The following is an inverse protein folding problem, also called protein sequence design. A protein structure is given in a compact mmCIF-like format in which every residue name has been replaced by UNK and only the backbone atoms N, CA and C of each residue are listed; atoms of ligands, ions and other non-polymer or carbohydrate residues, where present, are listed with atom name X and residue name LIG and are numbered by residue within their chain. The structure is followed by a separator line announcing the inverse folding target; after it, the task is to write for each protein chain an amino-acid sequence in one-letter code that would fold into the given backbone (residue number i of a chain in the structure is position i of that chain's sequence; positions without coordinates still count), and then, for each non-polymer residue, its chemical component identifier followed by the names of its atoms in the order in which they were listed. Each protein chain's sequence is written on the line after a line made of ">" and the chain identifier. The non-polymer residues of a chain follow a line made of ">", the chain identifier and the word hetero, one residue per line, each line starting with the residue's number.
data_IF_673812768533
#
_entry.id   IF_673812768533
#
_cell.length_a   1.000
_cell.length_b   1.000
_cell.length_c   1.000
_cell.angle_alpha   90.00
_cell.angle_beta   90.00
_cell.angle_gamma   90.00
#
_symmetry.space_group_name_H-M   'P 1'
#
loop_
_entity.id
_entity.type
_entity.pdbx_description
1 polymer ?
#
# COMPACT_ATOMS: atom_id res chain seq x y z
N UNK A 1 -13.81 -4.72 -13.14
CA UNK A 1 -12.94 -4.89 -14.41
C UNK A 1 -11.43 -4.73 -13.94
N UNK A 2 -10.47 -5.19 -14.48
CA UNK A 2 -9.31 -4.87 -14.11
C UNK A 2 -8.14 -4.96 -15.62
N UNK A 3 -6.73 -3.76 -15.54
CA UNK A 3 -5.97 -3.85 -16.71
C UNK A 3 -4.68 -3.90 -15.89
N UNK A 4 -3.64 -5.00 -16.32
CA UNK A 4 -2.43 -4.60 -15.60
C UNK A 4 -1.26 -5.23 -16.57
N UNK A 5 -0.25 -4.39 -16.20
CA UNK A 5 1.13 -4.44 -17.24
C UNK A 5 2.47 -4.57 -15.84
N UNK A 6 2.96 -5.57 -16.68
CA UNK A 6 4.50 -5.92 -16.32
C UNK A 6 5.68 -4.98 -16.51
N UNK A 7 6.17 -4.29 -16.10
CA UNK A 7 7.81 -3.79 -16.10
C UNK A 7 9.11 -4.15 -16.08
N UNK A 8 9.79 -3.95 -16.69
CA UNK A 8 11.33 -4.03 -16.24
C UNK A 8 11.26 -3.18 -15.21
N UNK A 9 12.71 -3.46 -13.51
CA UNK A 9 13.05 -2.48 -12.93
C UNK A 9 13.38 -1.19 -13.62
N UNK A 10 13.97 -1.12 -14.62
CA UNK A 10 14.87 -0.37 -15.60
C UNK A 10 13.98 1.27 -16.33
N UNK A 11 12.97 0.85 -16.03
CA UNK A 11 12.05 1.74 -16.84
C UNK A 11 11.29 1.93 -15.75
N UNK A 12 11.23 1.42 -14.42
CA UNK A 12 10.24 1.87 -13.29
C UNK A 12 9.73 3.52 -13.18
N UNK A 13 11.44 4.13 -12.95
CA UNK A 13 11.30 6.00 -12.94
C UNK A 13 10.30 6.46 -13.74
N UNK A 14 9.98 5.62 -15.16
CA UNK A 14 9.40 6.30 -16.26
C UNK A 14 8.11 5.80 -16.12
N UNK A 15 7.80 4.69 -15.63
CA UNK A 15 6.31 4.21 -14.81
C UNK A 15 6.09 5.32 -13.98
N UNK A 16 6.51 5.54 -13.16
CA UNK A 16 5.68 6.96 -11.75
C UNK A 16 5.77 7.96 -12.62
N UNK A 17 6.78 8.46 -13.28
CA UNK A 17 6.64 9.49 -14.40
C UNK A 17 5.19 9.82 -14.74
N UNK A 18 4.70 8.72 -15.67
CA UNK A 18 3.53 8.46 -16.61
C UNK A 18 2.46 8.33 -15.04
N UNK A 19 2.69 7.36 -14.07
CA UNK A 19 1.41 7.54 -13.51
C UNK A 19 1.25 8.56 -12.90
N UNK A 20 2.34 9.76 -12.70
CA UNK A 20 1.61 11.05 -11.73
C UNK A 20 1.17 11.36 -13.02
N UNK A 21 1.27 11.95 -13.84
CA UNK A 21 0.39 12.36 -14.98
C UNK A 21 -1.65 11.79 -14.84
N UNK A 22 -1.21 10.81 -14.75
CA UNK A 22 -2.71 10.16 -15.16
C UNK A 22 -3.39 9.97 -13.95
N UNK A 23 -2.76 10.14 -12.61
CA UNK A 23 -3.26 10.57 -11.11
C UNK A 23 -4.31 11.90 -11.28
N UNK A 24 -3.69 12.84 -11.75
CA UNK A 24 -3.98 13.88 -11.99
C UNK A 24 -5.28 14.10 -12.82
N UNK A 25 -5.50 13.10 -13.41
CA UNK A 25 -7.01 13.02 -14.17
C UNK A 25 -7.90 11.53 -13.84
N UNK A 26 -7.64 11.07 -13.18
CA UNK A 26 -7.95 9.65 -12.66
C UNK A 26 -9.88 10.01 -12.15
N UNK A 27 -10.13 8.89 -12.82
CA UNK A 27 -11.84 8.79 -12.30
C UNK A 27 -11.58 8.36 -10.77
N UNK A 28 -12.27 8.65 -9.98
CA UNK A 28 -12.48 7.97 -8.69
C UNK A 28 -13.38 6.58 -8.65
N UNK A 29 -13.87 6.48 -9.71
CA UNK A 29 -14.12 4.93 -9.56
C UNK A 29 -12.77 3.83 -9.83
N UNK A 30 -11.83 4.40 -10.36
CA UNK A 30 -10.27 3.74 -10.65
C UNK A 30 -9.61 3.35 -9.05
N UNK A 31 -9.20 2.19 -8.96
CA UNK A 31 -8.19 2.01 -8.06
C UNK A 31 -6.58 2.18 -8.84
N UNK A 32 -5.74 2.10 -8.52
CA UNK A 32 -4.18 2.27 -9.23
C UNK A 32 -3.63 1.30 -7.80
N UNK A 33 -2.73 0.55 -8.50
CA UNK A 33 -1.98 -0.47 -7.09
C UNK A 33 -0.71 -1.05 -8.20
N UNK A 34 0.47 -0.21 -7.79
CA UNK A 34 1.77 -0.48 -8.30
C UNK A 34 2.59 -0.75 -7.34
N UNK A 35 3.16 -1.82 -7.57
CA UNK A 35 3.61 -3.22 -7.07
C UNK A 35 5.00 -3.73 -7.60
N UNK A 36 6.17 -4.19 -6.57
CA UNK A 36 6.90 -5.17 -6.79
C UNK A 36 6.53 -5.99 -6.62
N UNK A 37 7.24 -7.20 -7.12
CA UNK A 37 6.73 -8.32 -7.26
C UNK A 37 7.74 -9.65 -7.67
N UNK A 38 7.51 -10.47 -7.29
CA UNK A 38 8.60 -11.53 -8.11
C UNK A 38 7.41 -11.87 -9.47
N UNK A 39 8.58 -12.05 -10.39
CA UNK A 39 7.84 -12.30 -11.92
C UNK A 39 7.40 -13.61 -12.09
N UNK A 40 5.67 -13.10 -12.32
CA UNK A 40 5.22 -14.82 -12.61
C UNK A 40 5.97 -15.26 -13.33
N UNK A 41 6.51 -15.57 -14.52
CA UNK A 41 7.11 -15.90 -15.31
C UNK A 41 8.33 -16.74 -14.85
N UNK A 42 8.79 -15.88 -13.75
CA UNK A 42 10.18 -16.06 -13.75
C UNK A 42 10.46 -16.08 -11.77
N UNK A 43 10.47 -16.98 -11.04
CA UNK A 43 10.64 -16.67 -9.35
C UNK A 43 11.92 -15.64 -8.78
N UNK A 44 13.03 -15.98 -9.37
CA UNK A 44 14.26 -15.56 -9.43
C UNK A 44 14.25 -13.95 -9.48
N UNK A 45 13.29 -13.28 -10.36
CA UNK A 45 13.44 -12.19 -11.06
C UNK A 45 12.20 -11.24 -10.30
N UNK A 46 12.85 -9.87 -10.04
CA UNK A 46 12.13 -8.92 -9.38
C UNK A 46 11.44 -8.01 -10.30
N UNK A 47 10.26 -7.67 -10.63
CA UNK A 47 9.77 -7.13 -11.47
C UNK A 47 8.84 -6.21 -10.89
N UNK A 48 8.33 -4.64 -11.24
CA UNK A 48 7.02 -3.68 -11.41
C UNK A 48 5.67 -4.22 -11.81
N UNK A 49 4.82 -4.41 -10.62
CA UNK A 49 3.73 -4.50 -11.72
C UNK A 49 2.78 -3.27 -11.34
N UNK A 50 1.89 -3.26 -12.52
CA UNK A 50 0.67 -1.98 -12.86
C UNK A 50 -0.51 -2.48 -12.39
N UNK A 51 -1.58 -2.33 -11.68
CA UNK A 51 -3.01 -2.84 -11.65
C UNK A 51 -3.85 -2.04 -11.58
N UNK A 52 -4.53 -1.52 -12.46
CA UNK A 52 -5.47 -0.43 -12.58
C UNK A 52 -6.69 -1.09 -12.41
N UNK A 53 -7.75 -0.91 -11.40
CA UNK A 53 -8.89 -1.61 -11.06
C UNK A 53 -10.37 -0.71 -11.02
N UNK A 54 -11.04 -0.98 -12.07
CA UNK A 54 -12.37 -0.42 -11.76
C UNK A 54 -13.27 -1.35 -10.60
N UNK A 55 -13.56 -0.30 -9.67
CA UNK A 55 -14.40 -1.06 -8.99
C UNK A 55 -15.77 -0.83 -9.01
N UNK A 56 -16.83 -1.66 -9.50
CA UNK A 56 -18.01 -1.41 -9.37
C UNK A 56 -19.01 -1.33 -8.52
N UNK A 57 -19.20 -0.26 -7.76
CA UNK A 57 -19.65 -0.20 -6.50
C UNK A 57 -21.44 -0.05 -6.73
N UNK A 58 -21.88 0.27 -7.79
CA UNK A 58 -23.41 0.54 -7.98
C UNK A 58 -23.93 -0.64 -9.10
N UNK A 59 -24.98 -1.23 -9.13
CA UNK A 59 -25.82 -2.08 -9.68
C UNK A 59 -25.99 -1.00 -10.88
N UNK A 60 -25.42 -1.93 -12.09
CA UNK A 60 -25.44 -0.82 -13.57
C UNK A 60 -25.03 -0.55 -14.11
N UNK A 61 -23.32 -0.85 -13.69
CA UNK A 61 -21.77 -0.24 -14.36
C UNK A 61 -21.71 -1.27 -15.47
N UNK A 62 -22.12 -0.76 -16.97
CA UNK A 62 -22.05 -1.48 -17.59
C UNK A 62 -19.83 -2.09 -18.00
N UNK A 63 -20.13 -3.64 -18.63
CA UNK A 63 -18.62 -3.43 -19.00
C UNK A 63 -18.13 -2.68 -20.15
N UNK A 64 -18.93 -1.76 -20.86
CA UNK A 64 -18.50 -0.81 -22.16
C UNK A 64 -17.92 0.25 -21.00
N UNK A 65 -18.84 0.74 -19.78
CA UNK A 65 -18.03 2.01 -19.44
C UNK A 65 -16.88 1.49 -18.36
N UNK A 66 -16.83 0.42 -17.52
CA UNK A 66 -15.54 -0.03 -17.02
C UNK A 66 -14.38 -0.42 -18.35
N UNK A 67 -14.39 -0.18 -19.32
CA UNK A 67 -13.34 -0.14 -20.73
C UNK A 67 -12.91 0.90 -20.73
N UNK A 68 -13.94 2.21 -20.79
CA UNK A 68 -13.80 3.39 -20.92
C UNK A 68 -13.38 4.40 -19.88
N UNK A 69 -13.07 3.43 -18.37
CA UNK A 69 -13.14 4.16 -17.91
C UNK A 69 -10.95 3.88 -17.84
N UNK A 70 -10.96 2.27 -18.24
CA UNK A 70 -9.47 1.75 -18.24
C UNK A 70 -8.57 2.57 -19.79
N UNK A 71 -9.73 2.75 -20.47
CA UNK A 71 -8.83 3.46 -21.90
C UNK A 71 -7.42 4.14 -21.31
N UNK A 72 -7.82 5.64 -20.66
CA UNK A 72 -6.93 6.29 -20.69
C UNK A 72 -5.44 5.72 -20.43
N UNK A 73 -5.31 4.52 -19.68
CA UNK A 73 -4.10 3.71 -19.40
C UNK A 73 -3.92 3.13 -20.55
N UNK A 74 -4.27 2.76 -21.17
CA UNK A 74 -4.26 1.76 -22.76
C UNK A 74 -3.37 2.03 -23.69
N UNK A 75 -3.85 3.46 -24.19
CA UNK A 75 -3.37 4.67 -24.37
C UNK A 75 -2.39 5.29 -24.70
N UNK A 76 -1.85 4.90 -23.14
CA UNK A 76 -0.55 5.82 -22.53
C UNK A 76 0.50 4.70 -22.69
N UNK A 77 1.69 5.61 -22.47
CA UNK A 77 3.38 5.05 -22.76
C UNK A 77 3.27 4.23 -21.93
N UNK A 78 2.73 3.79 -20.88
CA UNK A 78 2.84 2.43 -20.06
C UNK A 78 2.32 1.30 -21.29
N UNK A 79 1.83 1.11 -22.03
CA UNK A 79 1.99 -0.31 -22.97
C UNK A 79 2.94 -0.44 -23.94
N UNK A 80 3.66 0.66 -24.19
CA UNK A 80 4.98 0.71 -25.31
C UNK A 80 6.33 0.22 -23.94
N UNK A 81 6.19 0.52 -22.73
CA UNK A 81 6.77 0.53 -22.13
C UNK A 81 7.06 -1.37 -20.81
N UNK A 82 5.91 -1.46 -21.11
CA UNK A 82 5.64 -2.77 -20.44
C UNK A 82 6.18 -4.22 -20.90
N UNK A 83 6.82 -5.11 -20.45
CA UNK A 83 7.18 -5.94 -21.29
C UNK A 83 5.86 -7.37 -21.28
N UNK A 84 5.26 -7.11 -20.38
CA UNK A 84 3.77 -8.28 -20.71
C UNK A 84 2.21 -7.38 -20.10
N UNK A 85 1.17 -8.02 -20.78
CA UNK A 85 0.11 -7.26 -20.20
C UNK A 85 -0.99 -7.64 -19.89
N UNK A 86 -1.92 -7.60 -19.37
CA UNK A 86 -3.25 -8.13 -20.04
C UNK A 86 -4.95 -6.95 -19.54
N UNK A 87 -5.40 -6.90 -20.68
CA UNK A 87 -6.12 -5.76 -20.74
C UNK A 87 -7.45 -6.14 -20.50
N UNK A 88 -8.57 -5.24 -19.21
CA UNK A 88 -10.11 -5.22 -19.70
C UNK A 88 -10.48 -6.75 -19.19
N UNK A 89 -9.75 -7.12 -17.92
CA UNK A 89 -9.80 -8.73 -17.40
C UNK A 89 -11.35 -8.35 -16.32
N UNK A 90 -12.34 -9.22 -16.64
CA UNK A 90 -13.41 -9.35 -15.46
C UNK A 90 -12.20 -10.16 -14.58
N UNK A 91 -12.91 -9.67 -13.28
CA UNK A 91 -12.44 -10.26 -11.82
C UNK A 91 -13.53 -10.35 -11.18
N UNK A 92 -13.58 -11.31 -10.42
CA UNK A 92 -14.38 -11.74 -9.25
C UNK A 92 -13.83 -11.16 -8.02
N UNK A 93 -15.00 -10.87 -7.25
CA UNK A 93 -14.41 -10.20 -5.83
C UNK A 93 -13.60 -10.69 -5.12
N UNK A 94 -13.88 -12.35 -5.16
CA UNK A 94 -12.83 -13.12 -4.50
C UNK A 94 -11.39 -13.24 -5.08
N UNK A 95 -11.35 -12.72 -6.15
CA UNK A 95 -9.78 -12.73 -6.42
C UNK A 95 -9.02 -11.23 -6.00
N UNK A 96 -9.90 -10.64 -5.28
CA UNK A 96 -9.58 -9.37 -4.61
C UNK A 96 -9.06 -9.63 -3.23
N UNK A 97 -9.57 -10.64 -2.57
CA UNK A 97 -9.26 -11.13 -1.51
C UNK A 97 -8.01 -11.78 -1.32
N UNK A 98 -7.16 -11.29 -0.70
CA UNK A 98 -5.94 -12.11 -0.21
C UNK A 98 -6.41 -12.42 1.22
N UNK A 99 -6.01 -13.75 1.38
CA UNK A 99 -5.76 -14.46 2.63
C UNK A 99 -5.18 -15.12 2.69
N UNK A 100 -3.20 -14.57 3.45
CA UNK A 100 -3.24 -15.79 3.27
C UNK A 100 -2.73 -16.47 4.55
N UNK A 101 -2.29 -17.79 4.52
CA UNK A 101 -1.82 -19.07 5.30
C UNK A 101 -1.83 -18.33 6.46
N UNK A 102 -2.85 -19.20 7.59
CA UNK A 102 -2.09 -18.71 9.09
C UNK A 102 -0.93 -19.43 9.60
N UNK A 103 -0.73 -20.17 8.74
CA UNK A 103 0.67 -20.75 9.02
C UNK A 103 1.85 -19.56 8.87
N UNK A 104 1.86 -18.44 8.70
CA UNK A 104 2.88 -17.63 8.25
C UNK A 104 3.05 -16.69 9.36
N UNK A 105 4.23 -16.65 9.46
CA UNK A 105 4.64 -15.37 10.64
C UNK A 105 4.45 -13.89 9.97
N UNK A 106 4.44 -12.78 10.15
CA UNK A 106 4.40 -11.46 9.85
C UNK A 106 4.84 -10.24 10.32
N UNK A 107 5.34 -9.63 9.53
CA UNK A 107 5.31 -7.76 9.71
C UNK A 107 4.64 -7.40 9.00
N UNK A 108 4.36 -5.54 9.64
CA UNK A 108 3.57 -5.06 8.63
C UNK A 108 4.11 -3.88 9.22
N UNK A 109 4.13 -2.61 8.26
CA UNK A 109 4.37 -1.52 8.81
C UNK A 109 3.72 -0.45 7.32
N UNK A 110 2.73 0.22 7.47
CA UNK A 110 2.52 0.80 6.52
C UNK A 110 1.77 2.37 6.58
N UNK A 111 2.72 3.22 5.47
CA UNK A 111 2.94 4.22 5.17
C UNK A 111 1.88 5.59 4.36
N UNK A 112 1.83 6.52 4.63
CA UNK A 112 0.94 7.65 3.67
C UNK A 112 2.19 8.37 3.02
N UNK A 113 2.26 8.56 1.80
CA UNK A 113 3.07 8.97 0.82
C UNK A 113 2.75 9.78 0.12
N UNK A 114 3.84 11.47 -0.33
CA UNK A 114 2.81 11.72 -1.21
C UNK A 114 3.70 11.84 -2.46
N UNK A 115 5.02 10.60 -2.43
CA UNK A 115 5.99 10.79 -3.20
C UNK A 115 5.98 9.30 -3.79
N UNK A 116 5.75 9.03 -4.79
CA UNK A 116 5.88 7.40 -5.51
C UNK A 116 7.06 7.42 -5.46
N UNK A 117 8.38 7.87 -5.54
CA UNK A 117 9.75 7.45 -5.36
C UNK A 117 10.16 6.90 -4.25
N UNK A 118 9.27 6.56 -3.61
CA UNK A 118 9.94 5.93 -2.29
C UNK A 118 9.73 4.50 -3.03
N UNK A 119 8.92 3.95 -3.96
CA UNK A 119 9.51 2.33 -4.44
C UNK A 119 10.73 2.08 -5.37
N UNK A 120 11.46 3.14 -5.43
CA UNK A 120 12.36 3.39 -6.37
C UNK A 120 13.58 3.76 -5.16
N UNK A 121 13.49 4.50 -3.80
CA UNK A 121 14.31 4.04 -2.70
C UNK A 121 14.51 2.34 -2.34
N UNK A 122 14.05 1.73 -2.45
CA UNK A 122 13.72 0.12 -1.85
C UNK A 122 14.30 -0.96 -3.12
N UNK A 123 14.14 -0.37 -4.52
CA UNK A 123 14.16 -1.33 -5.48
C UNK A 123 15.43 -2.57 -4.86
N UNK A 124 16.63 -1.95 -4.31
CA UNK A 124 18.11 -2.39 -4.32
C UNK A 124 17.71 -3.52 -2.95
N UNK A 125 17.48 -2.79 -2.10
CA UNK A 125 16.86 -3.32 -0.80
C UNK A 125 16.09 -4.92 -0.82
N UNK A 126 14.80 -4.74 -2.02
CA UNK A 126 14.02 -5.36 -2.03
C UNK A 126 14.68 -6.94 -2.72
N UNK A 127 15.47 -6.51 -3.84
CA UNK A 127 16.65 -7.71 -4.50
C UNK A 127 17.18 -8.43 -3.36
N UNK A 128 17.46 -7.74 -2.14
CA UNK A 128 18.02 -8.86 -1.08
C UNK A 128 17.09 -9.35 -0.02
N UNK A 129 15.97 -9.56 -0.09
CA UNK A 129 14.80 -10.14 0.40
C UNK A 129 15.16 -11.35 0.78
N UNK A 130 15.06 -11.57 2.01
CA UNK A 130 15.36 -12.98 2.69
C UNK A 130 14.38 -14.40 1.49
N UNK A 131 15.14 -15.71 0.89
CA UNK A 131 14.46 -15.95 0.25
C UNK A 131 13.12 -17.11 0.15
N UNK A 132 13.01 -17.57 1.76
CA UNK A 132 11.44 -17.98 1.71
C UNK A 132 10.71 -17.03 2.32
N UNK A 133 10.79 -15.22 2.00
CA UNK A 133 10.07 -14.39 2.12
C UNK A 133 9.06 -14.24 1.24
N UNK A 134 7.95 -13.30 1.33
CA UNK A 134 7.10 -12.64 0.70
C UNK A 134 6.61 -11.35 1.20
N UNK A 135 7.04 -10.28 0.19
CA UNK A 135 6.46 -9.19 0.40
C UNK A 135 5.68 -8.47 -0.90
N UNK A 136 4.39 -8.57 -0.39
CA UNK A 136 3.64 -7.55 -1.40
C UNK A 136 3.76 -5.74 -0.60
N UNK A 137 4.54 -5.47 -1.65
CA UNK A 137 5.31 -4.10 -1.78
C UNK A 137 4.67 -3.28 -2.12
N UNK A 138 3.46 -2.63 -2.01
CA UNK A 138 2.15 -1.80 -2.99
C UNK A 138 2.08 -0.84 -2.67
N UNK A 139 2.13 0.36 -3.37
CA UNK A 139 1.97 1.65 -3.64
C UNK A 139 0.78 1.94 -4.17
N UNK A 140 -0.23 2.51 -3.56
CA UNK A 140 -1.74 2.60 -3.82
C UNK A 140 -2.29 3.07 -4.08
N UNK A 141 -3.37 4.05 -4.78
CA UNK A 141 -4.05 4.62 -5.15
C UNK A 141 -5.18 5.14 -5.51
N UNK A 142 -6.37 4.69 -4.26
CA UNK A 142 -7.69 4.49 -4.16
C UNK A 142 -8.83 5.62 -4.46
N UNK A 143 -9.73 5.42 -3.83
CA UNK A 143 -10.79 6.54 -3.81
C UNK A 143 -10.68 8.00 -2.87
N UNK A 144 -10.29 7.48 -1.68
CA UNK A 144 -10.13 7.99 -0.94
C UNK A 144 -8.98 8.90 -0.52
N UNK A 145 -7.49 8.31 -1.57
CA UNK A 145 -6.18 9.06 -0.80
C UNK A 145 -6.14 10.27 -1.34
N UNK A 146 -5.45 11.27 -0.51
CA UNK A 146 -5.26 12.79 -0.38
C UNK A 146 -6.31 13.02 0.26
N UNK A 147 -7.52 12.41 0.39
CA UNK A 147 -8.54 13.43 1.26
C UNK A 147 -7.89 13.46 2.81
N UNK A 148 -7.61 14.80 3.64
CA UNK A 148 -8.26 14.28 5.03
C UNK A 148 -9.31 14.64 5.16
N UNK A 149 -10.03 13.97 6.11
CA UNK A 149 -11.57 14.46 6.64
C UNK A 149 -11.64 15.24 8.20
N UNK A 150 -11.84 16.43 8.08
CA UNK A 150 -11.89 17.01 9.28
C UNK A 150 -12.74 16.32 10.38
N UNK A 151 -13.65 15.72 9.84
CA UNK A 151 -14.49 15.20 11.29
C UNK A 151 -14.44 13.89 11.56
N UNK A 152 -13.19 13.45 10.81
CA UNK A 152 -12.38 11.74 11.29
C UNK A 152 -11.27 12.31 12.58
N UNK A 153 -11.31 11.39 13.43
CA UNK A 153 -10.29 11.37 14.63
C UNK A 153 -9.11 11.18 14.31
N UNK A 154 -9.00 9.80 13.15
CA UNK A 154 -7.92 9.52 12.20
C UNK A 154 -7.27 10.75 11.35
N UNK A 155 -6.21 11.47 11.83
CA UNK A 155 -5.68 12.69 11.07
C UNK A 155 -4.65 12.26 9.72
N UNK A 156 -4.56 11.35 9.49
CA UNK A 156 -3.63 10.03 8.39
C UNK A 156 -3.80 10.89 6.96
N UNK A 157 -3.41 11.60 6.19
CA UNK A 157 -3.38 11.18 4.80
C UNK A 157 -2.42 11.54 3.61
N UNK A 158 -2.45 10.91 2.36
CA UNK A 158 -1.26 11.30 1.81
C UNK A 158 -1.78 10.87 -0.08
N UNK A 159 -1.10 11.20 -0.81
CA UNK A 159 -1.83 10.65 -2.01
C UNK A 159 -1.15 9.20 -2.64
N UNK A 160 -0.51 8.79 -1.70
CA UNK A 160 -0.30 7.03 -1.92
C UNK A 160 -0.05 6.34 -0.22
N UNK A 161 -0.65 5.09 -0.36
CA UNK A 161 -0.97 4.43 0.48
C UNK A 161 0.16 3.03 0.60
N UNK A 162 1.66 3.29 0.83
CA UNK A 162 2.46 1.84 0.57
C UNK A 162 2.40 1.25 1.52
N UNK A 163 1.77 -0.10 1.49
CA UNK A 163 1.98 -0.81 2.10
C UNK A 163 2.55 -2.21 1.97
N UNK A 164 3.50 -2.12 2.92
CA UNK A 164 4.61 -3.60 3.41
C UNK A 164 4.57 -4.37 4.29
N UNK A 165 3.47 -5.55 3.79
CA UNK A 165 3.63 -6.43 4.93
C UNK A 165 4.26 -8.08 4.33
N UNK A 166 5.08 -7.92 5.36
CA UNK A 166 6.64 -9.23 4.68
C UNK A 166 5.78 -10.04 5.81
N UNK A 167 5.71 -12.13 4.75
CA UNK A 167 5.40 -12.47 5.36
C UNK A 167 6.38 -13.95 5.04
N UNK A 168 6.68 -15.03 6.00
CA UNK A 168 7.60 -15.79 6.11
C UNK A 168 7.08 -17.03 6.94
N UNK A 169 8.36 -18.35 6.66
CA UNK A 169 7.63 -19.15 7.49
C UNK A 169 8.55 -20.13 8.50
N UNK A 170 8.56 -20.49 9.63
CA UNK A 170 9.27 -21.04 10.84
C UNK A 170 9.68 -19.94 11.62
N UNK A 171 10.11 -20.10 12.69
CA UNK A 171 10.43 -19.32 13.66
C UNK A 171 11.58 -19.08 13.62
N UNK A 172 12.76 -20.11 12.58
CA UNK A 172 14.33 -19.95 13.15
C UNK A 172 14.19 -18.61 11.58
N UNK A 173 13.56 -18.16 10.99
CA UNK A 173 13.75 -17.08 10.09
C UNK A 173 13.85 -15.99 10.79
N UNK A 174 12.92 -15.61 11.72
CA UNK A 174 12.27 -14.54 12.95
C UNK A 174 13.58 -13.54 12.72
N UNK A 175 14.53 -13.74 12.85
CA UNK A 175 15.85 -12.44 12.82
C UNK A 175 16.57 -12.15 12.00
N UNK A 176 16.58 -13.12 10.78
CA UNK A 176 16.95 -12.32 9.54
C UNK A 176 16.04 -11.33 8.49
N UNK A 177 14.48 -11.53 8.70
CA UNK A 177 13.12 -11.26 8.36
C UNK A 177 12.91 -9.60 9.22
N UNK A 178 12.80 -9.84 10.67
CA UNK A 178 12.99 -8.65 11.45
C UNK A 178 14.10 -7.60 11.09
N UNK A 179 15.62 -8.10 10.93
CA UNK A 179 16.30 -7.50 10.50
C UNK A 179 16.34 -6.90 9.00
N UNK A 180 16.29 -7.16 8.44
CA UNK A 180 15.86 -7.04 6.89
C UNK A 180 14.74 -5.88 6.55
N UNK A 181 13.83 -6.18 7.36
CA UNK A 181 12.49 -5.57 7.85
C UNK A 181 12.58 -4.34 8.32
N UNK A 182 13.51 -3.95 9.51
CA UNK A 182 13.74 -3.09 9.82
C UNK A 182 14.77 -2.17 9.05
N UNK A 183 15.38 -2.20 8.34
CA UNK A 183 15.92 -1.43 7.38
C UNK A 183 15.36 -1.21 6.08
N UNK A 184 14.08 -1.72 6.04
CA UNK A 184 13.33 -1.17 4.92
C UNK A 184 12.21 -0.42 5.43
N UNK A 185 11.74 -0.29 6.85
CA UNK A 185 11.23 0.72 7.42
C UNK A 185 12.29 1.73 7.65
N UNK A 186 13.83 2.26 7.59
CA UNK A 186 14.52 2.91 7.83
C UNK A 186 14.33 3.85 6.13
N UNK A 187 14.43 2.67 5.24
CA UNK A 187 14.49 3.51 3.86
C UNK A 187 13.18 3.98 3.79
N UNK A 188 11.69 3.68 3.94
CA UNK A 188 11.14 4.43 4.10
C UNK A 188 10.32 5.15 4.79
N UNK A 189 10.61 5.58 6.07
CA UNK A 189 10.34 6.20 7.09
C UNK A 189 10.87 8.18 6.55
N UNK A 190 11.52 8.31 5.92
CA UNK A 190 11.57 10.26 5.19
C UNK A 190 10.68 10.18 4.34
N UNK A 191 9.76 9.09 3.64
CA UNK A 191 8.74 9.08 2.56
C UNK A 191 7.77 9.54 3.31
N UNK A 192 7.64 9.00 4.98
CA UNK A 192 6.50 9.17 5.40
C UNK A 192 5.51 10.24 5.52
N UNK A 193 4.51 10.75 5.23
CA UNK A 193 3.70 11.60 5.68
C UNK A 193 3.03 11.56 6.98
N UNK A 194 2.20 10.21 7.20
CA UNK A 194 2.40 9.48 8.60
C UNK A 194 1.78 8.09 8.36
N UNK A 195 1.15 7.67 9.08
CA UNK A 195 1.06 5.89 9.56
C UNK A 195 -0.27 5.24 9.38
N UNK A 196 -0.63 4.15 9.02
CA UNK A 196 -1.63 3.73 9.12
C UNK A 196 -1.76 3.05 10.47
N UNK A 197 -2.40 3.48 11.54
CA UNK A 197 -2.08 3.09 13.15
C UNK A 197 -2.80 1.41 12.78
N UNK A 198 -3.99 0.83 12.18
CA UNK A 198 -4.16 -0.55 12.40
C UNK A 198 -3.02 -1.62 12.03
N UNK A 199 -2.23 -1.27 11.16
CA UNK A 199 -1.30 -2.31 10.80
C UNK A 199 0.32 -1.78 11.26
N UNK A 200 0.21 -0.67 12.19
CA UNK A 200 2.14 -0.49 12.60
C UNK A 200 2.28 -1.98 13.70
N UNK A 201 3.57 -1.91 13.79
CA UNK A 201 4.40 -1.88 14.82
C UNK A 201 4.35 -1.20 15.64
N UNK A 202 3.95 -1.52 16.68
CA UNK A 202 3.49 -0.84 18.06
C UNK A 202 4.74 -0.68 18.93
N UNK A 203 5.30 -2.01 18.93
CA UNK A 203 6.34 -2.44 19.92
C UNK A 203 7.73 -1.36 19.39
N UNK A 204 8.11 -1.76 18.17
CA UNK A 204 9.18 -1.21 17.56
C UNK A 204 9.13 0.41 17.73
N UNK A 205 7.97 0.90 17.12
CA UNK A 205 7.72 2.22 17.00
C UNK A 205 6.56 3.29 17.77
N UNK A 206 6.65 3.27 18.67
CA UNK A 206 5.29 3.65 19.31
C UNK A 206 5.09 4.96 19.29
N UNK A 207 6.05 5.95 18.79
CA UNK A 207 6.36 7.16 18.67
C UNK A 207 5.60 7.78 17.48
N UNK A 208 5.32 6.39 16.44
CA UNK A 208 4.23 6.40 15.01
C UNK A 208 2.80 6.92 15.45
N UNK A 209 2.53 5.77 16.15
CA UNK A 209 0.86 5.64 16.80
C UNK A 209 0.33 7.36 16.94
N UNK A 210 1.52 8.64 17.73
CA UNK A 210 1.15 9.53 17.96
C UNK A 210 1.07 10.42 16.71
N UNK A 211 1.97 9.96 15.81
CA UNK A 211 2.35 11.06 14.49
C UNK A 211 1.08 10.76 13.50
N UNK A 212 0.29 10.13 14.29
CA UNK A 212 -0.85 9.77 13.27
C UNK A 212 -2.57 10.40 13.32
N UNK A 213 -2.11 10.86 14.59
CA UNK A 213 -3.24 11.81 14.92
C UNK A 213 -2.70 13.24 14.96
N UNK A 214 -3.54 14.70 14.27
CA UNK A 214 -3.00 15.64 14.85
C UNK A 214 -2.92 16.18 16.19
N UNK A 215 -2.82 17.00 16.63
CA UNK A 215 -2.23 17.24 18.07
C UNK A 215 -4.31 17.44 18.79
N UNK A 216 -4.82 18.69 17.97
CA UNK A 216 -6.32 18.41 18.51
C UNK A 216 -6.97 17.51 18.61
N UNK A 217 -6.56 16.38 17.60
CA UNK A 217 -7.58 15.32 17.50
C UNK A 217 -7.05 14.38 18.53
N UNK A 218 -5.48 14.07 19.28
CA UNK A 218 -5.10 13.58 20.02
C UNK A 218 -5.90 13.89 21.18
N UNK A 219 -5.70 15.43 21.80
CA UNK A 219 -6.27 15.88 23.14
C UNK A 219 -7.72 15.50 23.18
N UNK A 220 -8.80 15.18 22.45
CA UNK A 220 -9.70 14.91 21.99
C UNK A 220 -10.11 13.72 22.30
N UNK A 221 -9.28 12.78 21.73
CA UNK A 221 -9.04 11.58 22.17
C UNK A 221 -8.87 10.88 23.37
N UNK A 222 -7.78 11.69 23.96
CA UNK A 222 -7.38 11.43 25.48
C UNK A 222 -8.84 12.10 26.17
N UNK A 223 -9.41 13.11 26.11
CA UNK A 223 -10.66 13.85 26.97
C UNK A 223 -11.91 12.76 27.30
N UNK A 224 -11.64 11.99 25.76
CA UNK A 224 -12.80 11.41 25.15
C UNK A 224 -12.55 9.86 25.97
N UNK A 225 -11.40 9.60 26.39
CA UNK A 225 -11.06 8.18 27.18
C UNK A 225 -11.36 8.43 28.62
N UNK A 226 -10.73 9.75 28.76
CA UNK A 226 -10.38 10.15 30.23
C UNK A 226 -12.32 10.14 30.83
N UNK A 227 -13.20 10.46 30.02
CA UNK A 227 -14.57 10.52 30.26
C UNK A 227 -15.45 9.21 30.60
N UNK A 228 -14.87 8.07 29.50
CA UNK A 228 -15.77 6.72 29.28
C UNK A 228 -14.62 6.07 29.80
N UNK A 229 -13.53 6.01 30.45
CA UNK A 229 -12.37 4.86 30.81
C UNK A 229 -11.90 5.37 31.49
N UNK A 230 -11.99 5.94 33.12
CA UNK A 230 -11.26 6.58 34.00
C UNK A 230 -10.23 5.78 34.67
N UNK A 231 -10.80 4.34 34.66
CA UNK A 231 -10.36 4.10 35.59
C UNK A 231 -9.23 3.57 34.39
N UNK A 232 -8.92 3.19 33.41
CA UNK A 232 -8.46 2.68 32.20
C UNK A 232 -8.67 1.36 32.39
N UNK A 233 -9.60 0.66 32.45
CA UNK A 233 -10.44 -0.71 32.53
C UNK A 233 -10.16 -1.47 30.64
N UNK A 234 -10.35 -0.59 29.55
CA UNK A 234 -9.69 -0.86 28.56
C UNK A 234 -8.20 -0.84 27.93
N UNK A 235 -8.12 -1.99 27.69
CA UNK A 235 -6.69 -1.91 27.10
C UNK A 235 -6.60 -0.90 25.90
N UNK A 236 -5.66 -0.38 25.40
CA UNK A 236 -5.39 0.25 24.61
C UNK A 236 -3.86 0.50 23.95
N UNK A 237 -3.74 0.06 22.66
CA UNK A 237 -2.69 -0.33 21.98
C UNK A 237 -2.33 1.29 21.33
N UNK A 238 -3.15 2.56 21.67
CA UNK A 238 -2.29 3.74 21.56
C UNK A 238 -1.54 4.58 22.34
N UNK A 239 -1.01 3.73 23.63
CA UNK A 239 -0.47 4.71 24.50
C UNK A 239 -0.95 4.98 25.34
N UNK A 240 -2.08 5.17 25.32
CA UNK A 240 -3.12 6.59 26.24
C UNK A 240 -2.75 6.18 28.29
N UNK A 241 -1.97 6.54 28.29
CA UNK A 241 -1.37 6.72 29.98
C UNK A 241 -2.74 7.29 30.85
#
# INVERSE_FOLDING_TARGET
>A
MQSSFIFSLDVLPDVISILDKLLAVKDERTAINLALIKDPDSTSTTVARLKIIVVANRPGNSEAEAKQLLAPYAQSNLSSLSTSRRMNQVIQFADLMYSPDRSYRNNSNNIWTNDARALLAIVEHYKKMPADSELLLALSHGRNTGIQRKDACYSSAGLHFLSSPLLWKGAENDDANNSWYKELNEILYPFATSHYVNQLDNEQHPSRIRASFSEENWQRLTTVRKKYDPDNRFFSYLGFE
#
